data_IF_617752023297
#
_entry.id   IF_617752023297
#
_cell.length_a   1.000
_cell.length_b   1.000
_cell.length_c   1.000
_cell.angle_alpha   90.00
_cell.angle_beta   90.00
_cell.angle_gamma   90.00
#
_symmetry.space_group_name_H-M   'P 1'
#
loop_
_entity.id
_entity.type
_entity.pdbx_description
1 polymer ?
#
# COMPACT_ATOMS: atom_id res chain seq x y z
N UNK A 1 10.22 6.78 -13.36
CA UNK A 1 8.44 7.03 -13.88
C UNK A 1 7.79 7.96 -13.63
N UNK A 2 6.99 8.49 -14.37
CA UNK A 2 5.82 9.60 -14.07
C UNK A 2 5.10 8.69 -12.16
N UNK A 3 4.49 9.74 -11.92
CA UNK A 3 3.84 8.98 -10.40
C UNK A 3 2.42 8.87 -10.50
N UNK A 4 1.76 8.51 -11.58
CA UNK A 4 0.59 8.13 -12.09
C UNK A 4 1.32 6.21 -12.51
N UNK A 5 2.17 6.48 -13.34
CA UNK A 5 2.74 5.19 -14.14
C UNK A 5 3.25 4.06 -12.71
N UNK A 6 3.56 4.86 -12.06
CA UNK A 6 4.41 4.25 -10.64
C UNK A 6 3.12 3.68 -9.78
N UNK A 7 2.29 4.36 -9.29
CA UNK A 7 1.19 4.50 -8.84
C UNK A 7 0.16 3.49 -9.50
N UNK A 8 0.21 3.18 -10.35
CA UNK A 8 -0.77 2.32 -11.04
C UNK A 8 0.34 0.91 -11.11
N UNK A 9 1.30 1.07 -11.52
CA UNK A 9 1.93 -0.46 -11.70
C UNK A 9 2.00 -0.99 -10.45
N UNK A 10 2.69 -0.58 -9.02
CA UNK A 10 2.41 -0.94 -7.61
C UNK A 10 0.94 -1.22 -7.36
N UNK A 11 -0.02 -0.36 -7.47
CA UNK A 11 -1.47 -0.37 -7.51
C UNK A 11 -1.75 -1.63 -7.96
N UNK A 12 -1.74 -2.37 -9.24
CA UNK A 12 -2.22 -3.42 -9.66
C UNK A 12 -1.63 -4.68 -8.90
N UNK A 13 -0.34 -4.42 -8.55
CA UNK A 13 0.07 -5.85 -7.63
C UNK A 13 -1.05 -5.59 -6.03
N UNK A 14 -1.18 -4.29 -5.58
CA UNK A 14 -1.98 -4.04 -4.18
C UNK A 14 -3.45 -4.68 -4.27
N UNK A 15 -3.94 -4.44 -5.51
CA UNK A 15 -5.17 -5.05 -6.00
C UNK A 15 -5.47 -6.55 -6.12
N UNK A 16 -4.25 -7.06 -6.29
CA UNK A 16 -4.29 -8.36 -6.27
C UNK A 16 -4.22 -9.01 -5.05
N UNK A 17 -2.98 -8.49 -4.64
CA UNK A 17 -3.59 -9.09 -3.09
C UNK A 17 -4.47 -8.77 -2.15
N UNK A 18 -5.30 -7.70 -2.24
CA UNK A 18 -6.47 -7.36 -1.56
C UNK A 18 -7.13 -8.15 -2.36
N UNK A 19 -7.56 -8.65 -3.10
CA UNK A 19 -8.53 -9.83 -3.87
C UNK A 19 -8.24 -11.07 -3.78
N UNK A 20 -6.82 -11.49 -3.46
CA UNK A 20 -6.67 -12.76 -3.11
C UNK A 20 -7.05 -12.96 -1.50
N UNK A 21 -6.96 -11.95 -1.04
CA UNK A 21 -7.07 -11.78 1.19
C UNK A 21 -8.51 -11.53 1.39
N UNK A 22 -8.99 -10.88 0.26
CA UNK A 22 -10.81 -10.52 0.78
C UNK A 22 -11.67 -12.42 0.05
N UNK A 23 -11.25 -12.50 -1.27
CA UNK A 23 -12.12 -13.61 -1.63
C UNK A 23 -11.39 -14.91 -1.36
N UNK A 24 -10.43 -15.39 -0.23
CA UNK A 24 -9.76 -16.37 0.41
C UNK A 24 -10.52 -17.85 0.36
N UNK A 25 -11.83 -17.53 0.85
CA UNK A 25 -12.71 -18.42 1.17
C UNK A 25 -13.58 -19.60 0.06
N UNK A 26 -13.27 -18.32 -1.36
CA UNK A 26 -12.81 -18.85 -2.26
C UNK A 26 -11.83 -20.23 -2.64
N UNK A 27 -10.87 -19.85 -2.42
CA UNK A 27 -9.43 -20.37 -2.81
C UNK A 27 -8.61 -21.42 -1.67
N UNK A 28 -9.83 -21.15 -0.19
CA UNK A 28 -8.94 -21.64 0.96
C UNK A 28 -10.13 -22.81 1.42
N UNK A 29 -9.95 -24.00 1.02
CA UNK A 29 -11.05 -25.20 2.15
C UNK A 29 -10.42 -25.33 3.50
N UNK A 30 -11.18 -24.76 4.31
CA UNK A 30 -10.36 -24.89 5.86
C UNK A 30 -10.52 -26.44 6.27
N UNK A 31 -11.04 -27.32 5.85
CA UNK A 31 -10.50 -28.79 6.16
C UNK A 31 -9.73 -28.61 5.59
N UNK A 32 -9.21 -29.17 4.50
CA UNK A 32 -8.23 -29.15 4.16
C UNK A 32 -6.77 -28.51 4.45
N UNK A 33 -6.88 -27.77 4.98
CA UNK A 33 -5.37 -27.72 5.56
C UNK A 33 -5.15 -27.46 7.06
N UNK A 34 -4.02 -27.31 7.45
CA UNK A 34 -3.61 -27.45 9.19
C UNK A 34 -4.11 -25.74 9.92
N UNK A 35 -5.35 -26.68 10.73
CA UNK A 35 -5.85 -25.75 11.52
C UNK A 35 -4.64 -24.50 11.82
N UNK A 36 -3.69 -24.29 12.44
CA UNK A 36 -2.38 -23.51 12.51
C UNK A 36 -2.02 -22.26 11.44
N UNK A 37 -2.40 -23.10 10.16
CA UNK A 37 -2.42 -22.35 9.08
C UNK A 37 -3.72 -21.20 8.79
N UNK A 38 -4.54 -21.55 8.63
CA UNK A 38 -6.17 -21.54 9.18
C UNK A 38 -5.93 -19.98 9.94
N UNK A 39 -5.84 -20.43 11.21
CA UNK A 39 -6.09 -19.65 12.29
C UNK A 39 -4.69 -18.12 12.26
N UNK A 40 -3.28 -18.60 11.55
CA UNK A 40 -2.32 -17.59 11.21
C UNK A 40 -3.17 -16.33 10.22
N UNK A 41 -3.78 -17.13 8.76
CA UNK A 41 -4.22 -16.63 7.81
C UNK A 41 -5.40 -15.42 8.69
N UNK A 42 -6.47 -15.97 9.28
CA UNK A 42 -7.33 -15.18 9.84
C UNK A 42 -7.17 -14.35 10.19
N UNK A 43 -6.59 -14.63 11.54
CA UNK A 43 -5.95 -13.10 12.77
C UNK A 43 -4.82 -12.19 12.10
N UNK A 44 -3.99 -12.54 11.22
CA UNK A 44 -3.04 -12.00 10.65
C UNK A 44 -3.54 -10.94 9.28
N UNK A 45 -4.66 -11.48 8.96
CA UNK A 45 -4.89 -11.33 6.97
C UNK A 45 -4.72 -9.38 7.17
N UNK A 46 -5.59 -8.74 7.85
CA UNK A 46 -5.68 -7.22 7.79
C UNK A 46 -4.42 -6.73 7.97
N UNK A 47 -3.24 -7.35 8.87
CA UNK A 47 -1.97 -6.54 9.60
C UNK A 47 -1.17 -7.06 8.28
N UNK A 48 -1.01 -8.24 7.89
CA UNK A 48 -0.10 -8.19 6.61
C UNK A 48 -0.96 -7.78 4.97
N UNK A 49 -1.63 -7.56 5.04
CA UNK A 49 -1.71 -6.90 3.71
C UNK A 49 -2.02 -5.47 4.19
N UNK A 50 -2.09 -4.21 5.07
CA UNK A 50 -2.02 -3.16 5.74
C UNK A 50 -0.47 -3.18 5.23
N UNK A 51 0.50 -3.80 5.90
CA UNK A 51 1.95 -3.56 5.95
C UNK A 51 2.18 -3.69 4.17
N UNK A 52 1.48 -4.70 3.20
CA UNK A 52 2.07 -5.28 1.65
C UNK A 52 1.48 -3.64 1.09
N UNK A 53 0.27 -3.29 1.39
CA UNK A 53 0.08 -1.92 0.73
C UNK A 53 0.60 -1.26 1.24
N UNK A 54 1.60 -0.63 2.36
CA UNK A 54 2.13 0.21 2.78
C UNK A 54 3.67 0.26 2.36
N UNK A 55 4.27 -1.13 1.98
CA UNK A 55 5.78 -1.71 1.20
C UNK A 55 4.95 -0.98 -0.29
N UNK A 56 4.17 -1.45 -0.93
CA UNK A 56 3.52 -0.57 -2.56
C UNK A 56 3.28 0.41 -2.28
N UNK A 57 3.29 0.87 -1.15
CA UNK A 57 2.80 2.26 -1.58
C UNK A 57 4.49 3.29 -1.35
N UNK A 58 4.86 2.46 -0.33
CA UNK A 58 6.82 3.39 -0.34
C UNK A 58 7.18 3.03 -1.85
N UNK A 59 7.39 1.68 -2.32
CA UNK A 59 8.07 1.55 -3.26
C UNK A 59 7.49 2.06 -4.58
N UNK A 60 6.52 2.38 -4.61
CA UNK A 60 5.74 3.36 -5.84
C UNK A 60 6.40 4.86 -6.14
N UNK A 61 6.33 5.67 -4.75
CA UNK A 61 7.07 6.49 -4.06
C UNK A 61 8.46 6.60 -4.76
N UNK A 62 9.54 5.20 -3.90
CA UNK A 62 10.75 5.28 -4.27
C UNK A 62 11.35 5.55 -5.99
N UNK A 63 10.46 4.75 -6.82
CA UNK A 63 10.14 4.58 -8.21
C UNK A 63 9.93 6.01 -9.17
N UNK A 64 9.29 7.17 -8.18
CA UNK A 64 8.81 8.22 -8.87
C UNK A 64 10.36 8.96 -9.34
N UNK A 65 9.89 9.58 -10.85
CA UNK A 65 11.45 10.47 -11.19
C UNK A 65 9.76 11.74 -11.14
N UNK A 66 10.39 13.09 -10.93
CA UNK A 66 9.86 14.21 -11.68
C UNK A 66 10.29 14.51 -12.92
N UNK A 67 9.07 14.12 -13.81
CA UNK A 67 9.23 14.01 -15.39
C UNK A 67 9.42 15.47 -15.76
N UNK A 68 8.26 16.65 -14.93
CA UNK A 68 8.37 17.96 -15.30
C UNK A 68 9.23 18.69 -14.03
N UNK A 69 10.53 19.47 -14.96
CA UNK A 69 11.64 20.47 -13.63
C UNK A 69 10.41 21.67 -14.00
N UNK A 70 9.87 22.58 -13.22
CA UNK A 70 9.08 23.88 -13.55
C UNK A 70 10.48 24.38 -12.64
N UNK A 71 10.77 26.04 -13.57
CA UNK A 71 12.19 26.27 -12.84
C UNK A 71 11.52 27.35 -11.62
N UNK A 72 10.24 27.79 -11.40
CA UNK A 72 9.92 28.25 -10.53
C UNK A 72 9.43 27.39 -9.44
N UNK A 73 9.45 26.23 -9.15
CA UNK A 73 9.25 25.47 -7.95
C UNK A 73 10.17 24.80 -7.70
N UNK A 74 10.92 24.37 -6.41
CA UNK A 74 11.59 24.01 -5.70
C UNK A 74 12.09 22.38 -6.01
N UNK A 75 12.92 21.80 -6.79
CA UNK A 75 12.99 20.03 -6.69
C UNK A 75 12.53 19.43 -5.61
N UNK A 76 12.76 19.60 -4.45
CA UNK A 76 12.43 19.05 -3.60
C UNK A 76 10.64 18.93 -3.29
N UNK A 77 9.82 20.19 -3.36
CA UNK A 77 8.19 20.14 -3.54
C UNK A 77 7.96 19.37 -4.90
N UNK A 78 8.35 19.13 -5.59
CA UNK A 78 8.11 18.56 -6.80
C UNK A 78 8.22 17.10 -6.60
N UNK A 79 8.94 17.01 -6.03
CA UNK A 79 9.48 15.14 -5.99
C UNK A 79 8.72 14.61 -4.54
N UNK A 80 8.46 15.63 -3.47
CA UNK A 80 7.29 15.22 -2.43
C UNK A 80 5.92 15.31 -3.32
N UNK A 81 5.25 16.16 -3.49
CA UNK A 81 4.45 16.17 -4.43
C UNK A 81 4.28 15.04 -5.17
N UNK A 82 5.26 14.40 -6.07
CA UNK A 82 4.96 13.12 -7.02
C UNK A 82 4.86 12.00 -5.82
N UNK A 83 5.61 11.52 -4.95
CA UNK A 83 5.73 10.73 -3.75
C UNK A 83 4.30 10.19 -3.53
N UNK A 84 4.12 11.54 -3.17
CA UNK A 84 2.13 11.87 -2.10
C UNK A 84 1.52 11.27 -3.27
N UNK A 85 1.35 11.95 -4.72
CA UNK A 85 0.20 11.39 -5.84
C UNK A 85 0.45 9.73 -5.91
N UNK A 86 1.88 9.14 -6.17
CA UNK A 86 1.93 7.95 -6.68
C UNK A 86 1.56 6.78 -5.39
N UNK A 87 1.35 7.16 -3.92
CA UNK A 87 1.30 6.45 -2.88
C UNK A 87 -0.38 6.31 -3.26
N UNK A 88 -0.93 7.76 -3.06
CA UNK A 88 -1.84 8.10 -2.65
C UNK A 88 -2.87 7.15 -4.02
N UNK A 89 -2.39 6.78 -5.50
CA UNK A 89 -2.99 6.51 -6.26
C UNK A 89 -2.64 4.65 -5.77
N UNK A 90 -2.17 3.99 -5.32
CA UNK A 90 -2.01 2.93 -5.04
C UNK A 90 -3.07 2.71 -3.68
N UNK A 91 -3.22 3.60 -2.95
CA UNK A 91 -4.22 3.73 -1.74
C UNK A 91 -5.83 3.70 -2.07
N UNK A 92 -5.79 4.46 -3.23
CA UNK A 92 -7.55 4.59 -4.10
C UNK A 92 -7.61 3.27 -4.66
N UNK A 93 -6.79 2.96 -5.35
CA UNK A 93 -6.64 1.34 -6.50
C UNK A 93 -7.11 0.49 -5.36
N UNK A 94 -6.47 0.46 -3.94
CA UNK A 94 -6.66 -0.82 -3.36
C UNK A 94 -7.97 -0.27 -2.26
N UNK A 95 -8.62 0.51 -2.13
CA UNK A 95 -9.13 0.87 -1.52
C UNK A 95 -10.84 0.73 -2.15
N UNK A 96 -10.62 1.05 -3.40
CA UNK A 96 -12.43 1.16 -4.16
C UNK A 96 -11.87 -0.69 -4.70
N UNK A 97 -10.71 -1.19 -4.86
CA UNK A 97 -11.37 -2.62 -5.10
C UNK A 97 -11.50 -3.13 -3.41
N UNK A 98 -11.53 -3.10 -2.15
CA UNK A 98 -12.13 -3.48 -1.32
C UNK A 98 -13.68 -2.86 -1.00
N UNK A 99 -14.23 -1.59 -1.48
CA UNK A 99 -15.21 -1.06 -1.23
C UNK A 99 -16.02 -2.02 -1.83
N UNK A 100 -15.35 -2.67 -3.68
CA UNK A 100 -16.22 -3.50 -4.21
C UNK A 100 -16.38 -4.62 -3.77
N UNK A 101 -15.14 -5.19 -3.44
CA UNK A 101 -15.50 -6.71 -2.46
C UNK A 101 -15.85 -6.81 -1.27
N UNK A 102 -16.22 -5.80 -0.79
CA UNK A 102 -17.33 -5.48 0.72
C UNK A 102 -18.79 -5.34 0.20
N UNK A 103 -18.58 -5.06 -1.37
CA UNK A 103 -19.98 -4.99 -1.90
C UNK A 103 -20.83 -6.39 -1.95
N UNK A 104 -19.55 -7.02 -2.64
CA UNK A 104 -19.98 -8.13 -3.44
C UNK A 104 -20.03 -9.52 -2.34
N UNK A 105 -19.37 -9.58 -1.39
CA UNK A 105 -19.22 -10.09 -0.07
C UNK A 105 -20.75 -10.30 0.70
N UNK A 106 -21.30 -8.77 0.76
CA UNK A 106 -22.47 -8.89 1.51
C UNK A 106 -23.55 -9.06 1.01
N UNK A 107 -23.39 -9.67 -0.69
CA UNK A 107 -24.48 -9.52 -1.60
C UNK A 107 -24.64 -10.93 -2.24
N UNK A 108 -23.48 -11.00 -3.67
CA UNK A 108 -22.86 -12.25 -3.69
C UNK A 108 -22.77 -13.50 -3.47
N UNK A 109 -21.59 -13.11 -2.53
CA UNK A 109 -21.04 -13.69 -2.27
C UNK A 109 -21.56 -14.03 -0.63
N UNK A 110 -22.11 -14.12 -0.01
CA UNK A 110 -22.89 -14.18 1.31
C UNK A 110 -22.92 -15.35 2.12
N UNK A 111 -23.72 -16.16 1.51
CA UNK A 111 -23.91 -17.74 1.63
C UNK A 111 -22.29 -18.55 1.49
N UNK A 112 -21.53 -18.13 0.21
CA UNK A 112 -20.19 -18.99 0.19
C UNK A 112 -19.89 -18.51 1.71
N UNK A 113 -19.47 -17.57 2.19
CA UNK A 113 -18.93 -16.55 2.99
C UNK A 113 -19.75 -17.09 4.32
N UNK A 114 -20.34 -17.65 4.81
CA UNK A 114 -21.28 -18.11 5.63
C UNK A 114 -20.92 -19.79 6.22
N UNK A 115 -20.79 -20.38 4.52
CA UNK A 115 -20.37 -21.80 4.82
C UNK A 115 -19.24 -21.94 5.22
N UNK A 116 -18.25 -20.99 4.66
CA UNK A 116 -16.92 -20.87 4.95
C UNK A 116 -16.82 -20.82 6.06
N UNK A 117 -17.06 -19.68 7.53
CA UNK A 117 -17.66 -19.06 8.36
C UNK A 117 -17.63 -20.57 9.49
N UNK A 118 -18.72 -21.13 9.04
CA UNK A 118 -19.39 -22.52 9.56
C UNK A 118 -18.08 -23.37 10.17
N UNK A 119 -17.23 -23.72 8.75
CA UNK A 119 -16.19 -24.57 8.27
C UNK A 119 -14.97 -24.11 9.19
N UNK A 120 -14.62 -22.93 9.41
CA UNK A 120 -13.74 -22.22 9.42
C UNK A 120 -13.66 -22.57 11.38
N UNK A 121 -14.68 -22.22 11.72
CA UNK A 121 -14.79 -21.46 13.08
C UNK A 121 -14.04 -23.03 13.81
N UNK A 122 -14.43 -23.81 14.14
CA UNK A 122 -13.81 -25.44 14.96
C UNK A 122 -12.88 -25.18 15.13
N UNK A 123 -11.80 -25.14 13.65
CA UNK A 123 -10.54 -24.90 13.02
C UNK A 123 -9.82 -24.34 14.04
N UNK A 124 -10.24 -23.03 14.50
CA UNK A 124 -9.62 -21.54 14.54
C UNK A 124 -9.58 -22.16 16.48
N UNK A 125 -10.90 -22.67 16.93
CA UNK A 125 -11.21 -22.49 18.21
C UNK A 125 -9.92 -23.99 18.82
N UNK A 126 -10.23 -25.05 17.87
CA UNK A 126 -9.49 -25.92 18.33
C UNK A 126 -7.61 -25.68 18.68
N UNK A 127 -7.24 -25.26 17.46
CA UNK A 127 -6.09 -24.83 17.67
C UNK A 127 -5.93 -23.55 18.68
N UNK A 128 -6.30 -22.83 19.00
CA UNK A 128 -6.71 -21.93 20.07
C UNK A 128 -6.71 -22.45 21.67
N UNK A 129 -7.75 -23.34 21.62
CA UNK A 129 -7.33 -24.34 23.00
C UNK A 129 -5.87 -25.00 22.95
N UNK A 130 -5.37 -25.63 22.23
CA UNK A 130 -3.87 -25.88 22.01
C UNK A 130 -3.08 -25.42 21.96
N UNK A 131 -2.96 -24.07 21.61
CA UNK A 131 -1.91 -22.99 22.34
C UNK A 131 -2.26 -22.68 23.75
N UNK A 132 -3.38 -22.38 23.85
CA UNK A 132 -3.88 -22.08 25.06
C UNK A 132 -3.19 -22.39 26.49
N UNK A 133 -3.19 -24.43 26.33
CA UNK A 133 -2.94 -24.89 26.97
C UNK A 133 -1.09 -25.19 26.90
N UNK A 134 -0.77 -24.51 26.64
CA UNK A 134 1.03 -24.08 27.19
C UNK A 134 1.22 -22.86 27.19
N UNK A 135 0.75 -21.83 27.52
CA UNK A 135 1.12 -20.84 28.06
C UNK A 135 0.65 -20.68 29.58
N UNK A 136 1.39 -20.35 30.63
CA UNK A 136 0.60 -19.73 31.92
C UNK A 136 -0.50 -19.01 31.98
N UNK A 137 -0.32 -18.06 31.64
CA UNK A 137 -1.70 -17.45 31.60
C UNK A 137 -2.41 -17.08 30.27
N UNK A 138 -3.17 -17.72 29.53
CA UNK A 138 -3.58 -17.72 28.26
C UNK A 138 -4.69 -16.53 27.67
N UNK A 139 -5.01 -15.67 27.40
CA UNK A 139 -6.10 -14.98 27.12
C UNK A 139 -7.34 -15.45 27.05
N UNK A 140 -8.43 -15.13 26.87
CA UNK A 140 -9.65 -15.80 27.21
C UNK A 140 -9.99 -16.46 25.52
N UNK A 141 -10.24 -17.89 25.71
CA UNK A 141 -10.25 -18.07 24.45
C UNK A 141 -11.40 -17.75 23.31
N UNK A 142 -12.15 -17.37 22.41
CA UNK A 142 -13.06 -17.25 21.66
C UNK A 142 -13.69 -18.71 21.47
N UNK A 143 -15.26 -18.74 21.61
CA UNK A 143 -15.94 -19.69 21.62
C UNK A 143 -16.38 -19.73 19.71
N UNK A 144 -16.79 -20.89 19.37
CA UNK A 144 -16.88 -21.08 18.20
C UNK A 144 -18.05 -19.97 17.56
N UNK A 145 -19.41 -19.98 18.22
CA UNK A 145 -20.23 -18.91 17.63
C UNK A 145 -19.58 -17.50 17.71
N UNK A 146 -18.78 -16.76 18.54
CA UNK A 146 -18.12 -15.79 18.79
C UNK A 146 -17.11 -15.66 17.33
N UNK A 147 -16.21 -16.68 16.84
CA UNK A 147 -15.72 -16.91 15.89
C UNK A 147 -16.40 -17.44 14.31
N UNK A 148 -17.15 -17.77 14.29
CA UNK A 148 -18.36 -17.80 12.94
C UNK A 148 -18.80 -16.04 13.10
N UNK A 149 -19.38 -15.76 14.28
CA UNK A 149 -20.08 -14.53 14.29
C UNK A 149 -18.47 -13.10 13.35
N UNK A 150 -17.66 -13.26 14.19
CA UNK A 150 -16.37 -12.33 13.30
C UNK A 150 -16.02 -12.94 12.07
N UNK A 151 -16.34 -13.97 11.45
CA UNK A 151 -15.97 -14.26 9.61
C UNK A 151 -17.80 -14.01 9.43
N UNK A 152 -18.54 -14.19 9.84
CA UNK A 152 -19.51 -13.43 8.83
C UNK A 152 -19.78 -12.57 7.48
N UNK A 153 -20.49 -12.68 6.79
CA UNK A 153 -20.06 -11.57 5.30
C UNK A 153 -20.56 -10.12 6.52
N UNK A 154 -20.50 -9.25 5.47
CA UNK A 154 -20.19 -7.79 5.84
C UNK A 154 -21.49 -7.46 5.31
N UNK A 155 -22.44 -6.42 6.06
CA UNK A 155 -24.43 -5.85 5.84
C UNK A 155 -23.70 -4.40 4.77
N UNK A 156 -24.52 -4.48 4.37
CA UNK A 156 -24.53 -3.37 3.28
C UNK A 156 -24.37 -1.76 4.26
N UNK A 157 -24.70 -2.14 5.29
CA UNK A 157 -24.25 -0.56 6.56
C UNK A 157 -22.93 -0.46 6.81
N UNK A 158 -21.94 -1.48 6.44
CA UNK A 158 -20.35 -1.44 6.70
C UNK A 158 -20.08 -0.72 5.15
N UNK A 159 -20.59 -0.99 4.34
CA UNK A 159 -19.87 0.37 3.14
C UNK A 159 -20.12 1.95 3.84
N UNK A 160 -20.58 2.08 4.71
CA UNK A 160 -19.89 3.24 5.25
C UNK A 160 -18.79 3.13 5.83
N UNK A 161 -18.79 2.05 6.54
CA UNK A 161 -17.09 1.71 7.18
C UNK A 161 -15.89 1.81 6.18
N UNK A 162 -16.42 0.83 5.21
CA UNK A 162 -15.09 0.72 3.91
C UNK A 162 -15.03 1.92 3.41
N UNK A 163 -16.03 2.88 3.30
CA UNK A 163 -15.52 4.33 2.82
C UNK A 163 -14.15 5.01 3.55
N UNK A 164 -14.86 5.28 4.94
CA UNK A 164 -14.16 5.79 5.65
C UNK A 164 -12.77 5.59 5.83
N UNK A 165 -12.38 4.16 5.59
CA UNK A 165 -11.17 2.99 5.73
C UNK A 165 -10.91 3.25 4.92
N UNK A 166 -11.36 3.68 3.37
CA UNK A 166 -10.72 4.08 1.92
C UNK A 166 -9.50 5.61 2.40
N UNK A 167 -10.42 6.52 2.97
CA UNK A 167 -9.86 7.98 3.24
C UNK A 167 -8.62 7.58 4.19
N UNK A 168 -8.91 7.07 5.04
CA UNK A 168 -7.38 6.61 6.33
C UNK A 168 -6.74 5.72 5.47
N UNK A 169 -7.07 4.97 4.69
CA UNK A 169 -5.42 4.49 3.77
C UNK A 169 -4.87 5.24 2.64
N UNK A 170 -5.94 6.30 2.39
CA UNK A 170 -5.64 7.58 1.21
C UNK A 170 -4.66 7.87 2.27
N UNK A 171 -4.55 8.86 3.32
CA UNK A 171 -3.89 9.48 3.97
C UNK A 171 -2.56 9.01 4.76
N UNK A 172 -3.07 7.41 5.14
CA UNK A 172 -1.52 6.67 5.52
C UNK A 172 -0.63 6.12 4.77
N UNK A 173 -1.03 6.05 3.76
CA UNK A 173 -0.50 6.10 2.45
C UNK A 173 0.21 6.56 1.74
N UNK A 174 -0.20 8.08 1.59
CA UNK A 174 0.15 9.88 1.53
C UNK A 174 1.47 9.83 1.91
N UNK A 175 0.76 9.94 3.40
CA UNK A 175 1.65 10.23 4.43
C UNK A 175 3.39 9.85 4.13
N UNK A 176 3.22 8.32 4.38
CA UNK A 176 4.29 7.29 3.80
C UNK A 176 5.02 7.87 2.39
N UNK A 177 4.25 8.21 1.42
CA UNK A 177 4.63 8.83 0.69
C UNK A 177 5.31 9.91 0.66
N UNK A 178 4.75 11.03 0.96
CA UNK A 178 5.70 12.12 1.78
C UNK A 178 6.38 12.28 2.55
N UNK A 179 7.21 11.08 3.69
CA UNK A 179 7.89 10.64 4.40
C UNK A 179 9.14 10.71 2.94
N UNK A 180 8.95 9.62 2.24
CA UNK A 180 9.74 8.91 1.32
C UNK A 180 10.93 10.47 0.84
N UNK A 181 9.20 11.27 0.42
CA UNK A 181 9.38 12.37 -0.40
C UNK A 181 10.42 13.34 -0.06
N UNK A 182 10.42 13.91 1.59
CA UNK A 182 10.85 13.96 2.02
C UNK A 182 12.56 13.58 1.99
N UNK A 183 12.42 12.75 2.67
CA UNK A 183 14.15 12.38 2.83
C UNK A 183 14.80 12.30 1.65
N UNK A 184 13.79 11.51 0.03
CA UNK A 184 14.75 11.73 -0.87
C UNK A 184 15.37 12.91 -1.43
N UNK A 185 14.03 14.26 -1.19
CA UNK A 185 14.49 15.71 -1.69
C UNK A 185 16.04 16.04 -0.45
N UNK A 186 15.68 15.42 0.54
CA UNK A 186 16.99 16.11 1.20
C UNK A 186 18.35 15.35 0.98
N UNK A 187 18.58 14.59 0.67
CA UNK A 187 19.47 13.86 0.10
C UNK A 187 20.23 13.89 -1.35
N UNK A 188 18.62 14.75 -1.89
CA UNK A 188 19.05 14.77 -3.22
C UNK A 188 19.91 15.96 -3.49
N UNK A 189 19.07 17.20 -2.34
CA UNK A 189 20.20 18.79 -2.74
C UNK A 189 21.10 18.06 -2.72
N UNK A 190 22.10 17.43 -2.04
CA UNK A 190 23.57 17.43 -1.82
C UNK A 190 24.06 17.04 -3.29
N UNK A 191 23.99 16.56 -4.47
CA UNK A 191 24.14 16.01 -5.33
C UNK A 191 23.83 17.29 -6.83
N UNK A 192 22.76 18.19 -6.96
CA UNK A 192 22.40 19.03 -7.56
C UNK A 192 22.88 20.30 -7.27
N UNK A 193 23.76 20.74 -6.24
CA UNK A 193 24.23 21.56 -5.89
C UNK A 193 25.95 21.60 -6.63
N UNK A 194 26.76 20.05 -6.98
CA UNK A 194 27.49 19.90 -7.55
C UNK A 194 27.19 20.08 -8.87
N UNK A 195 25.67 20.23 -9.64
CA UNK A 195 25.71 19.71 -10.80
C UNK A 195 25.51 21.33 -11.51
N UNK A 196 25.47 22.77 -10.92
CA UNK A 196 24.45 23.71 -10.99
C UNK A 196 26.21 24.63 -11.29
N UNK A 197 27.45 24.01 -11.53
CA UNK A 197 28.48 25.23 -11.84
C UNK A 197 28.40 25.39 -13.11
N UNK A 198 28.17 26.36 -14.18
CA UNK A 198 28.01 26.62 -14.94
C UNK A 198 28.99 26.13 -15.64
N UNK A 199 29.40 25.75 -16.85
CA UNK A 199 30.85 25.35 -17.17
C UNK A 199 31.30 27.24 -17.79
N UNK A 200 32.46 27.23 -16.78
CA UNK A 200 33.39 28.43 -17.33
C UNK A 200 33.43 28.79 -18.37
N UNK A 201 32.47 29.93 -18.89
CA UNK A 201 32.50 30.42 -19.93
C UNK A 201 34.33 30.71 -20.69
N UNK A 202 34.50 30.02 -21.38
CA UNK A 202 35.82 30.30 -22.49
C UNK A 202 35.75 31.57 -22.34
N UNK A 203 36.62 32.33 -21.58
CA UNK A 203 36.82 33.86 -22.64
C UNK A 203 37.51 33.61 -23.87
N UNK A 204 36.56 34.18 -25.01
CA UNK A 204 36.82 34.44 -26.16
C UNK A 204 37.93 35.21 -26.11
N UNK A 205 39.45 35.03 -25.98
CA UNK A 205 40.54 36.37 -26.33
C UNK A 205 40.22 36.55 -27.67
N UNK A 206 39.33 37.37 -28.44
CA UNK A 206 39.43 38.00 -29.25
C UNK A 206 40.76 39.15 -29.38
N UNK A 207 41.69 38.81 -30.06
CA UNK A 207 42.57 38.92 -30.52
C UNK A 207 42.61 39.85 -31.87
N UNK A 208 42.48 41.43 -31.33
CA UNK A 208 42.51 42.38 -32.22
C UNK A 208 43.92 42.91 -32.64
N UNK A 209 43.97 41.90 -33.70
CA UNK A 209 45.50 42.54 -34.46
C UNK A 209 45.56 43.32 -35.53
N UNK A 210 45.56 44.88 -34.76
CA UNK A 210 45.59 45.99 -36.06
C UNK A 210 46.75 45.37 -36.59
N UNK A 211 47.50 45.53 -37.97
CA UNK A 211 48.12 45.85 -38.73
C UNK A 211 47.94 47.60 -39.45
N UNK A 212 48.41 47.98 -38.98
CA UNK A 212 48.60 49.53 -39.79
C UNK A 212 49.95 49.62 -40.66
N UNK A 213 49.84 50.14 -41.54
CA UNK A 213 50.99 50.62 -42.44
C UNK A 213 50.70 50.37 -43.86
N UNK A 214 50.41 50.90 -44.45
CA UNK A 214 50.86 51.92 -45.50
C UNK A 214 50.53 52.43 -46.39
#
# INVERSE_FOLDING_TARGET
>A
MSPLRAGFAYGVVAVLVALVTELRFLLIDPQGIPDWILTVIEEFRTQLALATYLFLGILAALRVRPTRLDPDVPYRSLLLRDCVLASTVVAVMVGATLFVVTALNATLFADALRDYARDAAPSIVAYNEKVAGRISDPPPIPTVEEVEEALQPPVLRDLGRSMFNLVLRALLLGSAGALVGALRGSFGSVSDAGRRTPPAEKGSVSGNGKSAQG
#
